data_IF_213228862629
#
_entry.id   IF_213228862629
#
_cell.length_a   1.000
_cell.length_b   1.000
_cell.length_c   1.000
_cell.angle_alpha   90.00
_cell.angle_beta   90.00
_cell.angle_gamma   90.00
#
_symmetry.space_group_name_H-M   'P 1'
#
loop_
_entity.id
_entity.type
_entity.pdbx_description
1 polymer ?
#
# COMPACT_ATOMS: atom_id res chain seq x y z
N UNK A 1 0.91 -8.23 26.99
CA UNK A 1 1.37 -7.09 26.25
C UNK A 1 0.93 -8.24 24.76
N UNK A 2 0.20 -8.07 23.95
CA UNK A 2 0.54 -8.61 22.97
C UNK A 2 1.05 -8.39 21.56
N UNK A 3 2.41 -8.89 21.32
CA UNK A 3 3.29 -8.38 20.24
C UNK A 3 2.90 -8.58 18.48
N UNK A 4 2.80 -7.72 18.19
CA UNK A 4 1.94 -7.28 16.78
C UNK A 4 3.11 -7.53 16.03
N UNK A 5 2.85 -8.13 14.93
CA UNK A 5 3.90 -8.86 14.03
C UNK A 5 3.40 -8.07 12.30
N UNK A 6 4.07 -7.22 12.17
CA UNK A 6 3.97 -6.29 10.90
C UNK A 6 4.82 -6.30 9.87
N UNK A 7 4.74 -6.83 8.45
CA UNK A 7 5.47 -7.00 7.38
C UNK A 7 5.50 -6.30 6.01
N UNK A 8 6.53 -5.81 5.15
CA UNK A 8 5.81 -5.28 4.47
C UNK A 8 5.96 -6.11 2.54
N UNK A 9 5.10 -5.79 2.06
CA UNK A 9 5.51 -7.07 0.68
C UNK A 9 5.22 -5.38 -0.73
N UNK A 10 6.18 -5.66 -1.28
CA UNK A 10 6.73 -4.65 -1.88
C UNK A 10 6.08 -5.64 -3.31
N UNK A 11 4.74 -5.25 -4.65
CA UNK A 11 4.47 -5.69 -5.69
C UNK A 11 5.14 -5.47 -6.68
N UNK A 12 6.63 -4.89 -6.48
CA UNK A 12 7.30 -4.33 -8.01
C UNK A 12 8.72 -5.49 -7.61
N UNK A 13 8.75 -5.80 -6.34
CA UNK A 13 10.05 -6.91 -6.57
C UNK A 13 9.84 -8.16 -6.79
N UNK A 14 9.51 -8.18 -8.22
CA UNK A 14 9.48 -9.69 -8.82
C UNK A 14 10.52 -10.33 -8.94
N UNK A 15 11.59 -9.65 -9.40
CA UNK A 15 12.85 -10.79 -9.25
C UNK A 15 14.13 -10.97 -8.30
N UNK A 16 13.47 -10.82 -6.73
CA UNK A 16 14.57 -11.23 -5.87
C UNK A 16 14.20 -12.89 -6.06
N UNK A 17 15.10 -13.45 -6.54
CA UNK A 17 15.37 -15.16 -7.17
C UNK A 17 15.21 -15.97 -6.18
N UNK A 18 15.51 -15.58 -5.21
CA UNK A 18 15.17 -16.36 -4.07
C UNK A 18 14.11 -16.20 -2.63
N UNK A 19 13.29 -15.04 -3.33
CA UNK A 19 11.83 -15.28 -2.56
C UNK A 19 10.65 -14.52 -3.57
N UNK A 20 10.57 -15.53 -4.09
CA UNK A 20 9.43 -15.18 -5.17
C UNK A 20 7.94 -15.26 -4.02
N UNK A 21 7.74 -14.26 -2.94
CA UNK A 21 6.65 -14.58 -2.82
C UNK A 21 5.48 -13.95 -3.11
N UNK A 22 4.76 -14.42 -3.24
CA UNK A 22 3.18 -13.40 -3.63
C UNK A 22 2.79 -13.05 -2.11
N UNK A 23 1.63 -11.98 -1.72
CA UNK A 23 1.12 -11.71 -0.76
C UNK A 23 0.07 -12.92 -0.84
N UNK A 24 -0.50 -13.65 -1.20
CA UNK A 24 -1.48 -14.79 -0.57
C UNK A 24 -0.19 -15.94 0.20
N UNK A 25 0.91 -15.39 0.46
CA UNK A 25 1.79 -16.41 0.98
C UNK A 25 2.24 -16.16 2.35
N UNK A 26 1.90 -15.10 2.77
CA UNK A 26 1.65 -13.95 4.18
C UNK A 26 1.57 -15.14 5.52
N UNK A 27 2.83 -15.53 6.19
CA UNK A 27 2.45 -16.38 7.26
C UNK A 27 1.04 -16.22 8.01
N UNK A 28 0.67 -16.95 8.72
CA UNK A 28 -0.74 -16.63 9.59
C UNK A 28 -0.46 -15.89 11.02
N UNK A 29 0.66 -16.12 11.40
CA UNK A 29 1.26 -15.50 11.95
C UNK A 29 1.48 -13.49 11.81
N UNK A 30 1.59 -13.14 10.86
CA UNK A 30 1.48 -11.74 10.74
C UNK A 30 0.05 -11.25 11.05
N UNK A 31 0.27 -9.97 11.66
CA UNK A 31 -0.64 -9.46 12.09
C UNK A 31 -1.38 -8.31 10.97
N UNK A 32 -0.32 -7.66 10.25
CA UNK A 32 -0.64 -6.38 9.65
C UNK A 32 0.53 -6.54 8.63
N UNK A 33 -0.18 -6.41 7.13
CA UNK A 33 1.05 -6.36 6.12
C UNK A 33 0.87 -5.22 5.52
N UNK A 34 1.60 -4.55 5.14
CA UNK A 34 1.68 -3.36 4.32
C UNK A 34 2.20 -3.12 2.94
N UNK A 35 1.21 -2.79 2.33
CA UNK A 35 1.80 -2.77 0.66
C UNK A 35 2.46 -1.80 0.33
N UNK A 36 3.78 -1.86 0.37
CA UNK A 36 4.78 -0.91 -0.32
C UNK A 36 4.80 -1.13 -1.79
N UNK A 37 4.20 -0.26 -2.72
CA UNK A 37 4.29 0.99 -2.40
C UNK A 37 3.26 1.56 -3.18
N UNK A 38 2.03 2.35 -2.63
CA UNK A 38 0.95 3.07 -3.46
C UNK A 38 1.77 4.31 -3.87
N UNK A 39 1.16 4.52 -5.14
CA UNK A 39 1.73 6.16 -5.42
C UNK A 39 1.58 6.05 -7.16
N UNK A 40 1.81 7.05 -7.72
CA UNK A 40 2.15 8.23 -7.42
C UNK A 40 0.52 9.31 -6.72
N UNK A 41 1.58 10.44 -6.34
CA UNK A 41 0.15 11.38 -6.00
C UNK A 41 0.59 12.62 -7.19
N UNK A 42 -0.97 12.37 -8.19
CA UNK A 42 -0.66 13.29 -8.88
C UNK A 42 -2.16 13.93 -8.76
N UNK A 43 -1.95 15.56 -8.54
CA UNK A 43 -3.23 16.16 -9.13
C UNK A 43 -4.26 16.13 -7.78
N UNK A 44 -3.40 16.10 -6.39
CA UNK A 44 -4.17 15.68 -5.14
C UNK A 44 -4.81 14.20 -5.57
N UNK A 45 -4.41 13.79 -6.23
CA UNK A 45 -4.90 11.97 -5.99
C UNK A 45 -3.99 10.97 -5.73
N UNK A 46 -4.61 9.65 -5.45
CA UNK A 46 -3.20 8.86 -5.26
C UNK A 46 -3.57 7.78 -6.53
N UNK A 47 -2.52 6.98 -6.85
CA UNK A 47 -2.97 6.17 -8.34
C UNK A 47 -2.13 4.93 -7.33
N UNK A 48 -2.78 3.79 -7.97
CA UNK A 48 -2.08 2.57 -7.52
C UNK A 48 -0.90 2.24 -9.20
N UNK A 49 -0.31 2.87 -9.61
CA UNK A 49 0.48 2.63 -10.41
C UNK A 49 2.26 1.73 -10.15
N UNK A 50 2.44 2.32 -8.89
CA UNK A 50 3.58 1.84 -8.45
C UNK A 50 3.51 0.49 -8.18
N UNK A 51 2.14 0.30 -7.23
CA UNK A 51 1.95 -1.17 -6.70
C UNK A 51 1.58 -2.27 -7.45
N UNK A 52 0.81 -1.78 -8.68
CA UNK A 52 0.80 -2.49 -9.88
C UNK A 52 1.35 -2.88 -10.97
N UNK A 53 2.96 -2.24 -10.46
CA UNK A 53 3.54 -2.18 -12.17
C UNK A 53 3.70 -3.99 -11.97
N UNK A 54 3.96 -4.65 -11.97
CA UNK A 54 3.79 -6.21 -11.94
C UNK A 54 2.81 -7.04 -11.89
N UNK A 55 1.91 -6.97 -10.60
CA UNK A 55 0.68 -7.89 -10.84
C UNK A 55 -0.36 -7.08 -10.87
N UNK A 56 -1.16 -7.39 -11.59
CA UNK A 56 -2.31 -6.68 -11.66
C UNK A 56 -3.32 -6.19 -10.95
N UNK A 57 -4.11 -5.08 -10.60
CA UNK A 57 -4.81 -4.81 -9.33
C UNK A 57 -6.19 -6.12 -9.08
N UNK A 58 -6.62 -6.65 -9.88
CA UNK A 58 -7.23 -7.89 -9.84
C UNK A 58 -6.44 -9.10 -8.79
N UNK A 59 -5.78 -9.23 -9.04
CA UNK A 59 -4.82 -10.14 -8.28
C UNK A 59 -4.49 -9.89 -7.15
N UNK A 60 -3.92 -8.90 -7.21
CA UNK A 60 -3.57 -8.63 -5.42
C UNK A 60 -4.76 -8.17 -4.72
N UNK A 61 -6.18 -7.79 -5.20
CA UNK A 61 -7.24 -7.37 -4.46
C UNK A 61 -7.60 -9.05 -4.07
N UNK A 62 -7.72 -9.56 -4.80
CA UNK A 62 -7.77 -11.24 -4.28
C UNK A 62 -6.70 -12.13 -3.46
N UNK A 63 -5.71 -11.25 -3.65
CA UNK A 63 -4.55 -12.05 -2.38
C UNK A 63 -5.28 -11.19 -1.09
N UNK A 64 -5.30 -9.66 -1.10
CA UNK A 64 -6.16 -9.44 -0.09
C UNK A 64 -7.26 -10.26 0.36
N UNK A 65 -8.01 -10.40 0.09
CA UNK A 65 -8.99 -10.93 0.24
C UNK A 65 -8.82 -12.41 1.55
N UNK A 66 -7.67 -12.93 0.39
CA UNK A 66 -6.62 -14.04 1.33
C UNK A 66 -6.50 -13.66 2.56
N UNK A 67 -6.06 -12.78 2.41
CA UNK A 67 -4.84 -11.89 3.66
C UNK A 67 -5.97 -11.73 5.22
N UNK A 68 -7.45 -11.43 4.40
CA UNK A 68 -8.33 -11.07 5.47
C UNK A 68 -8.83 -12.36 5.94
N UNK A 69 -8.91 -13.41 5.28
CA UNK A 69 -9.29 -15.10 5.30
C UNK A 69 -8.46 -15.22 6.99
N UNK A 70 -6.75 -15.02 6.88
CA UNK A 70 -6.37 -15.33 7.65
C UNK A 70 -5.97 -14.41 9.30
N UNK A 71 -6.89 -13.51 9.15
CA UNK A 71 -7.02 -12.61 9.85
C UNK A 71 -5.59 -11.78 9.92
N UNK A 72 -5.64 -11.64 8.57
CA UNK A 72 -4.26 -10.50 8.75
C UNK A 72 -4.88 -9.35 8.04
N UNK A 73 -4.26 -7.73 8.52
CA UNK A 73 -5.00 -6.50 8.39
C UNK A 73 -4.31 -6.16 6.95
N UNK A 74 -4.36 -5.42 6.13
CA UNK A 74 -3.84 -4.40 5.41
C UNK A 74 -3.85 -3.32 5.12
N UNK A 75 -2.50 -2.80 4.73
CA UNK A 75 -2.48 -1.61 5.35
C UNK A 75 -2.23 -1.34 3.49
N UNK A 76 -2.19 -0.05 3.12
CA UNK A 76 -1.56 1.28 1.79
C UNK A 76 -0.32 1.58 2.98
N UNK A 77 1.03 1.80 1.93
CA UNK A 77 2.04 2.43 2.41
C UNK A 77 2.02 3.37 1.13
N UNK A 78 1.56 5.11 1.40
CA UNK A 78 1.75 5.71 0.39
C UNK A 78 3.17 6.57 0.10
N UNK A 79 3.96 6.41 -1.67
CA UNK A 79 5.06 6.79 -1.21
C UNK A 79 5.05 8.11 -2.12
N UNK A 80 5.48 9.09 -2.07
CA UNK A 80 5.59 10.21 -2.42
C UNK A 80 6.69 10.71 -3.72
N UNK A 81 6.76 11.17 -4.44
CA UNK A 81 7.42 11.98 -5.32
C UNK A 81 8.58 13.44 -5.10
N UNK A 82 9.46 13.61 -5.86
CA UNK A 82 9.92 14.83 -5.53
C UNK A 82 8.64 16.01 -6.76
N UNK A 83 7.71 15.27 -7.35
CA UNK A 83 6.76 16.12 -8.18
C UNK A 83 5.38 16.14 -7.19
N UNK A 84 5.52 15.63 -5.69
CA UNK A 84 4.28 15.85 -5.27
C UNK A 84 3.90 16.70 -4.72
N UNK A 85 5.15 17.76 -3.72
CA UNK A 85 4.43 19.41 -3.14
C UNK A 85 3.73 19.10 -1.99
N UNK A 86 3.71 18.87 -1.00
CA UNK A 86 3.07 18.39 -0.42
C UNK A 86 2.21 20.05 0.48
N UNK A 87 2.80 20.70 0.37
CA UNK A 87 3.01 21.75 0.42
C UNK A 87 1.40 22.37 -0.67
N UNK A 88 1.36 21.64 -1.36
CA UNK A 88 0.47 22.24 -2.61
C UNK A 88 -0.82 21.50 -2.78
N UNK A 89 -0.43 20.51 -1.81
CA UNK A 89 -1.80 19.28 -1.93
C UNK A 89 -3.32 20.09 -1.65
N UNK A 90 -3.92 19.41 -2.20
CA UNK A 90 -5.68 19.76 -1.59
C UNK A 90 -6.03 18.46 -1.18
N UNK A 91 -6.13 19.09 0.12
CA UNK A 91 -5.96 17.76 1.72
C UNK A 91 -7.19 17.14 1.32
N UNK A 92 -8.70 17.85 1.05
CA UNK A 92 -10.22 17.62 0.33
C UNK A 92 -9.85 16.32 -0.56
N UNK A 93 -9.53 16.70 -1.64
CA UNK A 93 -9.25 15.83 -2.65
C UNK A 93 -8.46 14.92 -2.71
N UNK A 94 -7.26 14.69 -1.76
CA UNK A 94 -6.25 13.88 -1.49
C UNK A 94 -6.83 12.83 -0.70
N UNK A 95 -7.36 13.06 0.38
CA UNK A 95 -8.86 12.54 1.46
C UNK A 95 -9.57 11.51 0.42
N UNK A 96 -10.45 12.47 -0.44
CA UNK A 96 -11.88 11.62 -1.02
C UNK A 96 -10.84 10.41 -1.92
N UNK A 97 -9.74 10.68 -2.23
CA UNK A 97 -9.48 9.61 -3.23
C UNK A 97 -8.68 8.63 -2.61
N UNK A 98 -8.02 8.92 -1.78
CA UNK A 98 -7.49 7.56 -1.06
C UNK A 98 -8.77 6.62 -0.11
N UNK A 99 -9.90 7.33 0.18
CA UNK A 99 -10.94 6.49 0.58
C UNK A 99 -11.47 6.16 -0.08
N UNK A 100 -11.14 6.96 -1.69
CA UNK A 100 -12.44 6.06 -2.77
C UNK A 100 -11.39 4.65 -2.90
N UNK A 101 -10.05 4.26 -2.71
CA UNK A 101 -8.73 3.24 -3.07
C UNK A 101 -9.33 2.46 -2.07
N UNK A 102 -9.35 3.07 -0.49
CA UNK A 102 -9.41 2.18 0.51
C UNK A 102 -10.58 1.16 0.56
N UNK A 103 -11.75 1.95 -0.05
CA UNK A 103 -13.13 1.17 -0.39
C UNK A 103 -12.84 -0.20 -0.88
N UNK A 104 -12.44 0.66 -1.97
CA UNK A 104 -12.48 -0.64 -3.64
C UNK A 104 -11.53 -1.38 -3.49
N UNK A 105 -10.63 -1.37 -2.53
CA UNK A 105 -9.56 -2.21 -2.32
C UNK A 105 -9.81 -3.44 -0.83
N UNK A 106 -10.62 -3.06 -0.32
CA UNK A 106 -11.07 -3.34 1.11
C UNK A 106 -9.69 -2.98 2.06
N UNK A 107 -9.13 -1.89 2.26
CA UNK A 107 -7.53 -1.96 2.93
C UNK A 107 -8.43 -1.37 4.08
N UNK A 108 -7.31 -1.72 5.45
CA UNK A 108 -7.57 -1.46 6.57
C UNK A 108 -6.98 -0.19 7.52
N UNK A 109 -6.30 0.12 7.03
CA UNK A 109 -5.33 1.73 6.94
C UNK A 109 -4.43 2.04 6.06
N UNK A 110 -3.71 2.97 6.30
CA UNK A 110 -2.46 3.70 6.03
C UNK A 110 -1.57 4.46 6.31
N UNK A 111 -0.30 4.08 5.62
CA UNK A 111 0.88 4.57 5.93
C UNK A 111 1.62 5.74 5.48
N UNK A 112 2.24 6.50 5.76
CA UNK A 112 2.86 7.64 4.66
C UNK A 112 4.05 7.36 4.48
N UNK A 113 4.51 6.85 3.84
CA UNK A 113 5.86 7.26 3.80
C UNK A 113 6.57 8.48 3.12
N UNK A 114 6.94 9.20 3.59
CA UNK A 114 7.58 10.89 3.26
C UNK A 114 8.66 11.05 2.80
N UNK A 115 9.03 10.33 1.51
CA UNK A 115 10.40 10.92 1.25
C UNK A 115 11.06 11.77 0.74
N UNK A 116 10.42 12.53 0.17
CA UNK A 116 10.80 14.04 -0.71
C UNK A 116 10.60 14.82 0.75
N UNK A 117 10.72 16.31 0.16
CA UNK A 117 10.61 17.73 0.75
C UNK A 117 9.59 17.53 1.45
N UNK A 118 9.38 16.73 2.44
CA UNK A 118 8.36 17.48 3.45
C UNK A 118 8.78 18.81 4.09
N UNK A 119 7.99 19.92 4.60
CA UNK A 119 7.95 21.00 5.62
C UNK A 119 8.70 20.95 6.90
N UNK A 120 9.42 21.06 7.05
CA UNK A 120 9.28 20.74 8.65
C UNK A 120 9.01 21.15 9.46
#
# INVERSE_FOLDING_TARGET
>A
MKQIFTCYWGGYFKNIKEYPQTLDMIPEFVDVVILAFVGPIQNSTVETTFLCSIYSAEQIKEWINICHSKNIKVFFSILDTPETHWDQIDLTKFAKSLKVLMDDWNIDGIDIDAESDMPS
#
